data_IF_330254009809
#
_entry.id   IF_330254009809
#
_cell.length_a   1.000
_cell.length_b   1.000
_cell.length_c   1.000
_cell.angle_alpha   90.00
_cell.angle_beta   90.00
_cell.angle_gamma   90.00
#
_symmetry.space_group_name_H-M   'P 1'
#
loop_
_entity.id
_entity.type
_entity.pdbx_description
1 polymer ?
#
# COMPACT_ATOMS: atom_id res chain seq x y z
N UNK A 1 11.22 12.85 -6.99
CA UNK A 1 11.01 12.04 -5.67
C UNK A 1 9.47 11.15 -6.15
N UNK A 2 8.97 10.43 -6.04
CA UNK A 2 8.08 9.69 -6.52
C UNK A 2 7.51 8.32 -5.27
N UNK A 3 6.16 7.93 -5.31
CA UNK A 3 6.03 6.55 -4.73
C UNK A 3 5.14 5.45 -6.30
N UNK A 4 5.62 5.16 -5.97
CA UNK A 4 5.14 3.92 -7.31
C UNK A 4 3.68 3.03 -7.14
N UNK A 5 3.24 3.71 -6.13
CA UNK A 5 1.90 3.52 -5.66
C UNK A 5 1.58 4.74 -4.76
N UNK A 6 0.83 5.42 -4.90
CA UNK A 6 0.53 6.69 -3.71
C UNK A 6 -0.46 5.99 -2.73
N UNK A 7 0.12 5.68 -1.66
CA UNK A 7 -0.62 5.12 -0.62
C UNK A 7 -1.22 6.08 0.04
N UNK A 8 -1.01 7.19 0.86
CA UNK A 8 -1.91 8.18 1.74
C UNK A 8 -2.57 8.99 1.07
N UNK A 9 -2.23 9.22 -0.39
CA UNK A 9 -3.07 9.79 -1.65
C UNK A 9 -4.22 9.31 -2.26
N UNK A 10 -4.48 8.13 -1.89
CA UNK A 10 -5.49 7.20 -2.65
C UNK A 10 -5.32 6.35 -3.00
N UNK A 11 -4.32 5.92 -2.51
CA UNK A 11 -3.96 3.99 -3.44
C UNK A 11 -4.55 4.03 -4.94
N UNK A 12 -2.84 4.85 -5.23
CA UNK A 12 -2.76 5.10 -7.09
C UNK A 12 -1.76 4.59 -7.65
N UNK A 13 -1.96 3.73 -7.94
CA UNK A 13 -0.68 2.88 -8.86
C UNK A 13 -0.55 4.19 -9.80
N UNK A 14 1.13 4.24 -9.67
CA UNK A 14 1.75 4.93 -11.10
C UNK A 14 0.82 4.42 -12.36
N UNK A 15 1.30 5.13 -13.63
CA UNK A 15 1.24 4.51 -15.04
C UNK A 15 2.94 3.75 -15.55
N UNK A 16 2.76 2.93 -16.05
CA UNK A 16 4.82 2.53 -16.39
C UNK A 16 5.01 3.50 -17.29
N UNK A 17 4.31 4.06 -18.09
CA UNK A 17 4.99 5.10 -19.02
C UNK A 17 5.58 6.25 -18.03
N UNK A 18 4.38 6.74 -17.27
CA UNK A 18 4.97 7.55 -16.41
C UNK A 18 6.14 7.41 -16.11
N UNK A 19 6.33 6.34 -15.23
CA UNK A 19 7.57 5.90 -14.44
C UNK A 19 9.03 5.91 -15.41
N UNK A 20 8.50 5.26 -16.27
CA UNK A 20 9.60 5.58 -17.57
C UNK A 20 10.39 6.91 -18.05
N UNK A 21 9.30 7.71 -18.42
CA UNK A 21 9.56 8.81 -18.70
C UNK A 21 9.80 9.74 -17.67
N UNK A 22 9.44 9.11 -16.76
CA UNK A 22 10.56 10.21 -15.32
C UNK A 22 12.12 9.67 -15.42
N UNK A 23 11.89 8.38 -15.67
CA UNK A 23 13.44 7.55 -15.58
C UNK A 23 14.86 8.73 -16.80
N UNK A 24 13.51 8.42 -17.97
CA UNK A 24 14.21 9.45 -19.48
C UNK A 24 14.86 10.51 -18.88
N UNK A 25 13.86 11.02 -18.13
CA UNK A 25 14.08 12.71 -17.80
C UNK A 25 15.47 12.76 -16.93
N UNK A 26 15.13 12.06 -16.14
CA UNK A 26 16.57 12.01 -15.45
C UNK A 26 17.83 11.84 -15.38
N UNK A 27 17.58 10.71 -16.24
CA UNK A 27 18.72 10.42 -17.54
C UNK A 27 19.83 11.74 -18.07
N UNK A 28 18.49 12.35 -19.14
CA UNK A 28 18.69 13.44 -19.53
C UNK A 28 19.06 14.40 -18.87
N UNK A 29 19.03 14.98 -17.79
CA UNK A 29 18.93 15.89 -16.83
C UNK A 29 20.34 15.99 -15.83
N UNK A 30 20.64 14.39 -15.66
CA UNK A 30 21.54 14.25 -14.66
C UNK A 30 20.87 13.98 -13.36
N UNK A 31 19.35 14.37 -12.98
CA UNK A 31 18.49 13.94 -12.36
C UNK A 31 18.78 12.85 -10.83
N UNK A 32 18.49 12.86 -9.81
CA UNK A 32 18.36 11.66 -9.08
C UNK A 32 16.52 11.00 -9.43
N UNK A 33 16.29 9.92 -9.63
CA UNK A 33 15.57 8.87 -9.27
C UNK A 33 15.12 8.44 -8.20
N UNK A 34 14.71 9.15 -7.54
CA UNK A 34 13.76 8.54 -6.07
C UNK A 34 12.69 7.88 -5.99
N UNK A 35 12.83 6.92 -5.55
CA UNK A 35 11.53 6.08 -5.03
C UNK A 35 11.03 5.94 -3.74
N UNK A 36 9.86 6.38 -3.40
CA UNK A 36 9.86 5.82 -1.84
C UNK A 36 8.47 4.63 -1.91
N UNK A 37 9.53 3.32 -1.24
CA UNK A 37 8.80 2.23 -0.98
C UNK A 37 8.63 2.01 0.15
N UNK A 38 8.32 3.06 1.19
CA UNK A 38 7.85 3.08 2.57
C UNK A 38 6.30 2.59 2.84
N UNK A 39 5.79 2.01 1.81
CA UNK A 39 4.18 1.88 1.76
C UNK A 39 4.30 0.48 0.74
N UNK A 40 4.52 0.45 -0.65
CA UNK A 40 4.72 -0.51 -1.46
C UNK A 40 5.86 -1.68 -1.09
N UNK A 41 7.14 -1.47 -0.42
CA UNK A 41 8.05 -2.00 -0.62
C UNK A 41 7.83 -3.52 0.51
N UNK A 42 9.11 -4.15 0.87
CA UNK A 42 8.74 -5.25 1.39
C UNK A 42 7.47 -6.63 1.19
N UNK A 43 7.42 -6.83 0.22
CA UNK A 43 6.91 -7.33 -0.32
C UNK A 43 5.06 -7.21 -0.42
N UNK A 44 4.65 -5.95 -0.07
CA UNK A 44 3.14 -5.42 -0.41
C UNK A 44 2.66 -5.44 -1.66
N UNK A 45 3.45 -5.66 -2.79
CA UNK A 45 2.91 -5.33 -4.09
C UNK A 45 3.13 -6.71 -4.54
N UNK A 46 3.17 -7.67 -4.01
CA UNK A 46 3.54 -9.24 -4.43
C UNK A 46 4.81 -9.09 -5.19
N UNK A 47 5.92 -8.17 -4.86
CA UNK A 47 7.45 -8.09 -5.21
C UNK A 47 7.76 -7.85 -3.97
N UNK A 48 9.18 -8.53 -4.17
CA UNK A 48 10.08 -7.47 -2.74
C UNK A 48 9.87 -5.95 -2.19
N UNK A 49 9.88 -5.13 -3.82
CA UNK A 49 10.28 -3.73 -4.09
C UNK A 49 9.33 -3.68 -5.18
N UNK A 50 8.37 -2.69 -5.33
CA UNK A 50 7.31 -2.34 -6.46
C UNK A 50 7.93 -1.89 -7.49
N UNK A 51 9.23 -1.49 -7.50
CA UNK A 51 9.96 -0.92 -8.77
C UNK A 51 10.45 -2.21 -9.96
N UNK A 52 10.47 -3.39 -9.14
CA UNK A 52 10.57 -4.99 -9.52
C UNK A 52 9.69 -5.14 -10.60
N UNK A 53 8.11 -4.85 -10.40
CA UNK A 53 7.27 -4.76 -10.91
C UNK A 53 6.86 -3.90 -12.20
N UNK A 54 7.48 -2.77 -11.99
CA UNK A 54 7.56 -1.82 -13.16
C UNK A 54 8.65 -2.11 -14.20
N UNK A 55 10.02 -2.37 -13.69
CA UNK A 55 10.93 -2.94 -14.61
C UNK A 55 12.05 -1.20 -14.49
N UNK A 56 11.54 -0.15 -13.49
CA UNK A 56 12.04 0.78 -13.17
C UNK A 56 13.01 0.93 -12.47
N UNK A 57 14.37 1.01 -12.75
CA UNK A 57 15.68 1.19 -11.59
C UNK A 57 15.57 2.34 -10.87
N UNK A 58 15.01 2.95 -9.89
CA UNK A 58 15.83 4.30 -9.48
C UNK A 58 16.86 4.37 -8.64
N UNK A 59 17.54 5.17 -8.58
CA UNK A 59 18.80 5.60 -8.40
C UNK A 59 18.86 5.58 -6.54
N UNK A 60 17.88 6.10 -6.09
CA UNK A 60 17.55 5.68 -4.62
C UNK A 60 16.10 4.99 -4.38
N UNK A 61 16.37 4.44 -3.22
CA UNK A 61 14.77 4.15 -2.65
C UNK A 61 14.83 3.87 -1.47
N UNK A 62 13.93 4.54 -0.50
CA UNK A 62 13.53 4.67 0.74
C UNK A 62 12.27 3.45 1.27
N UNK A 63 12.94 2.78 2.20
CA UNK A 63 11.65 1.94 3.16
C UNK A 63 11.71 1.59 4.52
N UNK A 64 10.31 1.10 4.90
CA UNK A 64 10.46 1.28 6.22
C UNK A 64 9.14 0.40 6.23
N UNK A 65 8.47 0.94 7.62
CA UNK A 65 7.43 -0.03 8.12
C UNK A 65 7.00 -1.53 7.96
N UNK A 66 7.10 -1.96 6.88
CA UNK A 66 6.82 -3.63 6.94
C UNK A 66 8.77 -4.15 7.00
N UNK A 67 9.44 -3.14 6.97
CA UNK A 67 11.10 -3.48 6.90
C UNK A 67 11.31 -4.08 8.15
N UNK A 68 10.48 -3.54 9.20
CA UNK A 68 10.67 -3.62 10.63
C UNK A 68 9.86 -4.94 11.03
N UNK A 69 8.73 -5.34 10.61
CA UNK A 69 7.93 -6.07 11.11
C UNK A 69 7.17 -5.44 12.27
N UNK A 70 6.81 -4.47 12.44
CA UNK A 70 6.43 -4.21 13.94
C UNK A 70 7.48 -2.93 14.67
N UNK A 71 8.74 -3.56 14.32
CA UNK A 71 9.67 -2.48 14.74
C UNK A 71 9.69 -1.03 14.50
N UNK A 72 10.46 -0.37 15.17
CA UNK A 72 10.90 0.85 14.17
C UNK A 72 11.88 1.31 13.39
N UNK A 73 12.32 0.88 12.79
CA UNK A 73 13.38 0.70 11.53
C UNK A 73 12.95 1.39 10.13
N UNK A 74 13.56 2.38 9.63
CA UNK A 74 13.87 2.96 8.44
C UNK A 74 15.10 2.70 7.53
N UNK A 75 15.25 2.65 6.32
CA UNK A 75 16.37 2.57 5.49
C UNK A 75 16.60 3.37 4.05
N UNK A 76 17.65 3.80 3.71
CA UNK A 76 17.50 4.14 2.52
C UNK A 76 18.68 3.06 1.56
N UNK A 77 18.26 3.31 0.13
CA UNK A 77 19.44 2.23 -0.56
C UNK A 77 19.76 3.29 -1.71
N UNK A 78 20.76 3.16 -2.18
CA UNK A 78 21.43 3.70 -3.63
C UNK A 78 22.39 2.76 -3.94
N UNK A 79 22.43 3.14 -5.17
CA UNK A 79 23.24 1.85 -6.32
C UNK A 79 25.13 2.82 -6.00
N UNK A 80 26.21 1.93 -5.89
CA UNK A 80 27.63 2.28 -5.87
C UNK A 80 28.11 3.44 -6.59
N UNK A 81 27.54 4.01 -7.58
CA UNK A 81 27.34 5.62 -8.37
C UNK A 81 27.26 6.31 -7.09
N UNK A 82 26.54 6.17 -6.33
CA UNK A 82 26.22 7.29 -5.41
C UNK A 82 26.27 7.44 -3.92
N UNK A 83 26.64 5.98 -3.17
CA UNK A 83 27.19 5.66 -1.99
C UNK A 83 28.46 6.54 -1.92
N UNK A 84 29.33 7.07 -2.67
CA UNK A 84 30.63 7.78 -1.75
C UNK A 84 30.32 8.85 -1.44
N UNK A 85 28.84 9.63 -1.97
CA UNK A 85 28.39 10.91 -1.49
C UNK A 85 27.82 10.96 -0.06
N UNK A 86 27.98 9.23 0.68
CA UNK A 86 26.94 9.03 2.01
C UNK A 86 28.80 9.01 2.95
N UNK A 87 29.38 9.84 2.88
CA UNK A 87 30.62 10.04 4.19
C UNK A 87 30.26 10.50 5.73
N UNK A 88 31.19 10.48 6.27
CA UNK A 88 30.84 10.48 7.82
C UNK A 88 30.66 12.28 7.47
N UNK A 89 29.68 12.38 8.79
CA UNK A 89 29.41 13.59 9.05
C UNK A 89 28.48 14.38 8.02
N UNK A 90 27.90 13.55 6.82
CA UNK A 90 26.86 14.49 5.76
C UNK A 90 25.61 13.84 6.25
N UNK A 91 25.34 12.90 7.43
CA UNK A 91 23.89 12.59 8.07
C UNK A 91 24.37 11.22 9.31
N UNK A 92 23.17 11.50 10.11
CA UNK A 92 23.59 10.86 11.36
C UNK A 92 22.03 10.27 11.94
N UNK A 93 22.35 9.67 12.85
CA UNK A 93 21.09 8.88 13.94
C UNK A 93 21.55 8.62 14.83
N UNK A 94 20.92 8.78 16.07
CA UNK A 94 21.37 8.38 17.63
C UNK A 94 21.22 7.05 17.43
N UNK A 95 20.14 6.23 17.40
CA UNK A 95 19.18 4.84 17.33
C UNK A 95 19.48 4.20 16.01
N UNK A 96 19.67 5.17 14.46
CA UNK A 96 19.52 3.69 13.51
C UNK A 96 20.31 3.05 13.37
N UNK A 97 20.24 2.20 12.63
CA UNK A 97 21.35 1.26 12.52
C UNK A 97 22.24 0.46 13.71
N UNK A 98 20.77 0.82 14.67
CA UNK A 98 20.84 -0.36 16.01
C UNK A 98 21.37 -1.74 16.17
N UNK A 99 21.73 -2.30 16.86
CA UNK A 99 21.78 -4.16 15.95
C UNK A 99 20.72 -5.12 16.26
N UNK A 100 19.92 -4.54 17.26
CA UNK A 100 18.33 -4.85 17.24
C UNK A 100 17.40 -5.14 16.09
N UNK A 101 17.41 -3.61 15.69
CA UNK A 101 16.88 -3.39 14.48
C UNK A 101 17.23 -3.98 13.25
N UNK A 102 18.48 -3.68 13.21
CA UNK A 102 18.98 -5.00 12.07
C UNK A 102 18.68 -6.10 12.14
N UNK A 103 19.06 -6.62 13.20
CA UNK A 103 18.21 -8.17 13.15
C UNK A 103 17.00 -8.46 13.15
N UNK A 104 16.08 -7.63 13.89
CA UNK A 104 15.06 -7.90 13.06
C UNK A 104 14.42 -7.52 11.85
N UNK A 105 14.98 -6.31 11.20
CA UNK A 105 14.56 -6.33 10.11
C UNK A 105 15.35 -7.12 8.81
N UNK A 106 16.50 -8.10 9.16
CA UNK A 106 16.90 -9.07 8.28
C UNK A 106 16.04 -10.11 8.69
N UNK A 107 15.47 -11.08 9.67
CA UNK A 107 14.75 -12.11 9.49
C UNK A 107 13.16 -11.80 8.87
N UNK A 108 12.72 -10.56 9.34
CA UNK A 108 11.66 -9.79 8.50
C UNK A 108 11.65 -10.18 7.07
N UNK A 109 13.05 -9.38 6.34
CA UNK A 109 13.49 -9.61 4.82
C UNK A 109 13.80 -11.31 4.83
N UNK A 110 14.47 -11.82 5.29
CA UNK A 110 14.39 -13.58 4.99
C UNK A 110 13.16 -14.07 4.81
N UNK A 111 12.66 -14.27 5.72
CA UNK A 111 10.78 -14.63 6.11
C UNK A 111 10.47 -14.00 4.62
N UNK A 112 9.85 -12.52 4.10
CA UNK A 112 8.85 -12.12 3.33
C UNK A 112 9.84 -12.48 1.68
N UNK A 113 11.29 -12.67 1.55
CA UNK A 113 11.88 -12.83 0.04
C UNK A 113 12.10 -14.07 0.04
N UNK A 114 10.70 -14.57 0.44
CA UNK A 114 10.59 -16.12 -0.51
C UNK A 114 9.35 -15.89 -1.47
N UNK A 115 9.63 -16.99 -2.58
CA UNK A 115 8.14 -17.34 -3.37
C UNK A 115 6.94 -17.43 -3.40
N UNK A 116 6.93 -17.77 -2.06
CA UNK A 116 5.80 -18.36 -1.05
C UNK A 116 4.92 -17.03 -1.08
N UNK A 117 5.48 -16.77 -0.01
CA UNK A 117 4.94 -15.54 0.80
C UNK A 117 4.77 -14.53 -0.44
N UNK A 118 5.81 -14.00 -1.40
CA UNK A 118 5.12 -12.84 -2.50
C UNK A 118 4.80 -13.48 -3.65
N UNK A 119 4.19 -14.85 -4.09
CA UNK A 119 3.13 -15.26 -4.33
C UNK A 119 1.69 -15.48 -3.95
N UNK A 120 1.65 -15.30 -2.54
CA UNK A 120 0.79 -15.69 -2.09
C UNK A 120 -0.08 -14.30 -1.55
N UNK A 121 1.15 -13.07 -2.13
CA UNK A 121 0.31 -11.86 -1.72
C UNK A 121 -0.50 -11.46 -3.19
N UNK A 122 0.20 -12.11 -4.37
CA UNK A 122 -0.91 -12.04 -5.22
C UNK A 122 -1.84 -12.83 -5.84
N UNK A 123 -2.20 -13.94 -4.87
CA UNK A 123 -3.23 -14.67 -4.99
C UNK A 123 -4.12 -14.12 -4.23
N UNK A 124 -3.81 -13.80 -2.84
CA UNK A 124 -4.69 -12.69 -1.85
C UNK A 124 -5.16 -11.63 -2.86
N UNK A 125 -4.15 -11.18 -3.53
CA UNK A 125 -4.86 -9.43 -4.38
C UNK A 125 -6.03 -9.86 -4.95
N UNK A 126 -5.90 -11.31 -5.87
CA UNK A 126 -7.13 -11.41 -6.92
C UNK A 126 -8.06 -11.84 -6.38
N UNK A 127 -8.00 -12.72 -5.20
CA UNK A 127 -8.98 -13.11 -3.91
C UNK A 127 -9.75 -11.72 -3.94
N UNK A 128 -9.17 -11.28 -3.03
CA UNK A 128 -9.43 -9.91 -2.54
C UNK A 128 -10.55 -8.88 -3.46
N UNK A 129 -9.65 -8.65 -4.19
CA UNK A 129 -10.11 -7.47 -5.25
C UNK A 129 -11.74 -8.19 -5.91
N UNK A 130 -11.20 -9.43 -6.48
CA UNK A 130 -12.90 -10.01 -6.78
C UNK A 130 -14.01 -10.00 -5.96
N UNK A 131 -13.94 -10.48 -5.16
CA UNK A 131 -14.86 -10.30 -3.83
C UNK A 131 -15.25 -8.99 -3.15
N UNK A 132 -14.40 -8.16 -3.16
CA UNK A 132 -14.77 -6.47 -3.17
C UNK A 132 -15.83 -6.11 -4.48
N UNK A 133 -15.19 -6.59 -5.56
CA UNK A 133 -15.53 -5.71 -7.04
C UNK A 133 -17.58 -6.75 -6.84
N UNK A 134 -17.85 -7.92 -6.30
CA UNK A 134 -19.08 -8.70 -5.90
C UNK A 134 -20.07 -7.69 -4.81
N UNK A 135 -18.71 -7.44 -3.55
CA UNK A 135 -19.94 -6.62 -2.98
C UNK A 135 -20.05 -5.20 -3.86
N UNK A 136 -19.42 -5.05 -4.13
CA UNK A 136 -19.77 -3.40 -5.37
C UNK A 136 -20.81 -3.47 -6.34
N UNK A 137 -21.03 -4.52 -6.77
CA UNK A 137 -21.86 -4.89 -7.56
C UNK A 137 -23.40 -5.03 -7.21
N UNK A 138 -23.31 -5.91 -5.61
CA UNK A 138 -24.58 -5.30 -4.59
C UNK A 138 -24.92 -3.96 -4.35
N UNK A 139 -23.86 -3.41 -3.44
CA UNK A 139 -24.00 -2.34 -3.41
C UNK A 139 -23.85 -0.41 -3.35
N UNK A 140 -23.25 -0.68 -4.80
CA UNK A 140 -22.57 0.36 -5.51
C UNK A 140 -22.28 1.31 -5.13
N UNK A 141 -21.54 1.35 -4.32
CA UNK A 141 -20.54 2.47 -3.86
C UNK A 141 -19.59 3.05 -4.36
N UNK A 142 -19.24 1.82 -4.67
CA UNK A 142 -17.05 2.52 -4.98
C UNK A 142 -17.39 2.64 -7.19
N UNK A 143 -16.84 3.70 -7.53
CA UNK A 143 -16.09 3.96 -8.71
C UNK A 143 -15.29 2.98 -9.17
N UNK A 144 -14.14 2.45 -8.61
CA UNK A 144 -13.41 1.80 -8.64
C UNK A 144 -12.31 0.83 -7.58
N UNK A 145 -12.13 -0.07 -7.64
CA UNK A 145 -11.38 -1.00 -6.57
C UNK A 145 -10.03 -1.33 -7.23
N UNK A 146 -9.53 -0.79 -6.90
CA UNK A 146 -7.62 -0.26 -7.82
C UNK A 146 -6.25 -0.66 -6.18
N UNK A 147 -5.36 -0.89 -7.20
CA UNK A 147 -3.87 -1.25 -6.24
C UNK A 147 -2.67 -2.38 -6.49
N UNK A 148 -2.28 -2.60 -5.87
CA UNK A 148 -1.53 -3.57 -5.85
C UNK A 148 -0.52 -4.28 -4.93
N UNK A 149 -1.13 -5.71 -5.10
CA UNK A 149 -1.11 -6.58 -4.16
C UNK A 149 -1.82 -6.16 -3.28
N UNK A 150 -1.65 -6.34 -1.66
CA UNK A 150 -2.05 -6.26 -0.52
C UNK A 150 -2.27 -4.35 -0.17
N UNK A 151 -2.02 -3.34 -1.03
CA UNK A 151 -2.46 -2.38 -0.76
C UNK A 151 -3.58 -1.57 -1.80
N UNK A 152 -4.91 -1.95 -1.32
CA UNK A 152 -6.16 -2.07 -1.79
C UNK A 152 -7.28 -0.74 -1.54
N UNK A 153 -7.35 0.13 -2.20
CA UNK A 153 -8.25 0.92 -2.47
C UNK A 153 -9.40 1.03 -3.45
N UNK A 154 -11.22 1.38 -2.71
CA UNK A 154 -12.20 1.36 -2.82
C UNK A 154 -12.50 2.47 -3.12
N UNK A 155 -12.38 3.18 -4.13
CA UNK A 155 -12.79 4.29 -4.43
C UNK A 155 -14.22 5.13 -4.71
N UNK A 156 -14.94 5.77 -3.81
CA UNK A 156 -16.26 5.99 -3.84
C UNK A 156 -16.15 6.47 -5.05
N UNK A 157 -17.80 6.30 -5.54
CA UNK A 157 -18.58 7.28 -6.45
C UNK A 157 -18.67 8.62 -6.01
N UNK A 158 -19.19 9.55 -6.68
CA UNK A 158 -19.07 11.34 -6.76
C UNK A 158 -19.92 11.53 -5.79
N UNK A 159 -21.15 10.77 -5.77
CA UNK A 159 -22.43 10.96 -5.08
C UNK A 159 -21.94 10.93 -3.52
N UNK A 160 -20.85 9.90 -2.94
CA UNK A 160 -20.23 9.64 -1.76
C UNK A 160 -19.33 10.30 -1.54
N UNK A 161 -18.86 11.31 -2.39
CA UNK A 161 -17.47 12.13 -1.85
C UNK A 161 -17.29 12.66 -0.21
N UNK A 162 -16.22 12.71 0.01
CA UNK A 162 -15.65 12.36 1.67
C UNK A 162 -16.30 11.81 2.58
N UNK A 163 -17.30 10.76 2.02
CA UNK A 163 -17.76 9.92 2.90
C UNK A 163 -16.70 8.37 3.63
N UNK A 164 -16.04 8.55 2.80
CA UNK A 164 -14.79 7.38 3.22
C UNK A 164 -14.52 6.99 4.34
N UNK A 165 -14.27 7.95 5.60
CA UNK A 165 -14.64 8.04 6.89
C UNK A 165 -15.76 7.53 7.80
N UNK A 166 -16.70 7.53 6.98
CA UNK A 166 -18.26 7.19 8.05
C UNK A 166 -18.11 5.82 7.51
N UNK A 167 -18.22 4.86 6.50
CA UNK A 167 -18.00 3.39 5.80
C UNK A 167 -16.88 2.99 6.76
N UNK A 168 -15.83 3.56 7.18
CA UNK A 168 -14.61 3.07 7.86
C UNK A 168 -14.97 2.97 9.17
N UNK A 169 -15.88 4.22 9.96
CA UNK A 169 -15.98 3.83 11.20
C UNK A 169 -17.28 3.02 11.52
N UNK A 170 -17.86 2.36 10.53
CA UNK A 170 -19.14 1.83 10.02
C UNK A 170 -18.73 0.18 10.28
N UNK A 171 -17.39 -0.22 9.79
CA UNK A 171 -16.51 -0.90 9.31
C UNK A 171 -16.37 -1.51 10.98
N UNK A 172 -15.52 -0.15 11.64
CA UNK A 172 -15.09 -0.47 12.76
C UNK A 172 -15.79 -1.48 14.25
N UNK A 173 -17.27 -0.42 13.91
CA UNK A 173 -18.60 -0.53 14.51
C UNK A 173 -18.43 -2.75 14.53
N UNK A 174 -18.53 -2.85 13.16
CA UNK A 174 -18.78 -4.75 12.75
C UNK A 174 -17.45 -5.24 13.35
N UNK A 175 -16.19 -4.70 13.54
CA UNK A 175 -15.12 -5.18 13.99
C UNK A 175 -14.69 -5.10 13.16
N UNK A 176 -14.10 -4.52 11.51
CA UNK A 176 -13.36 -4.66 10.92
C UNK A 176 -12.33 -3.72 11.06
N UNK A 177 -11.05 -3.58 11.03
CA UNK A 177 -10.18 -2.65 11.02
C UNK A 177 -9.56 -2.35 9.60
N UNK A 178 -10.39 -1.21 9.13
CA UNK A 178 -9.87 -0.51 7.65
C UNK A 178 -9.59 0.75 7.73
N UNK A 179 -8.72 1.18 6.93
CA UNK A 179 -8.27 2.73 6.62
C UNK A 179 -8.86 3.38 5.81
N UNK A 180 -8.21 4.77 5.76
CA UNK A 180 -8.87 5.52 4.31
C UNK A 180 -7.48 6.17 3.84
N UNK A 181 -7.38 5.86 2.79
CA UNK A 181 -6.62 7.67 2.24
C UNK A 181 -7.22 8.05 1.00
N UNK A 182 -7.02 9.45 1.74
CA UNK A 182 -7.71 10.42 1.74
C UNK A 182 -9.10 10.76 2.05
N UNK A 183 -10.13 12.13 1.72
CA UNK A 183 -11.41 11.47 2.03
C UNK A 183 -12.25 10.49 1.37
N UNK A 184 -11.80 9.93 -0.31
CA UNK A 184 -12.92 9.05 -1.10
C UNK A 184 -12.30 8.08 -0.90
N UNK A 185 -11.38 7.34 -0.26
CA UNK A 185 -10.98 5.82 -0.46
C UNK A 185 -11.15 4.99 0.59
N UNK A 186 -11.37 4.11 1.02
CA UNK A 186 -11.43 3.11 1.66
C UNK A 186 -10.31 1.99 1.45
N UNK A 187 -9.02 2.13 2.09
CA UNK A 187 -7.55 1.40 2.30
C UNK A 187 -7.89 0.05 3.09
N UNK A 188 -7.21 -1.07 2.17
CA UNK A 188 -7.10 -2.39 2.70
C UNK A 188 -5.89 -2.50 2.82
N UNK A 189 -5.33 -2.98 4.03
CA UNK A 189 -3.59 -3.31 4.37
C UNK A 189 -3.42 -4.37 4.85
N UNK A 190 -3.81 -5.64 4.42
CA UNK A 190 -3.90 -6.68 5.49
C UNK A 190 -2.22 -7.16 5.58
N UNK A 191 -2.13 -8.16 6.39
CA UNK A 191 -0.74 -9.08 6.02
C UNK A 191 -1.14 -9.48 5.26
N UNK A 192 0.91 -9.94 5.17
CA UNK A 192 1.10 -10.77 3.97
C UNK A 192 0.72 -11.90 3.61
N UNK A 193 0.47 -12.51 4.90
CA UNK A 193 0.30 -14.01 5.17
C UNK A 193 -1.34 -13.79 5.96
N UNK A 194 -2.57 -13.28 5.41
CA UNK A 194 -3.34 -13.29 5.84
C UNK A 194 -3.80 -14.15 5.45
N UNK A 195 -4.83 -15.50 6.04
CA UNK A 195 -5.46 -16.37 5.85
C UNK A 195 -6.75 -15.80 5.00
N UNK A 196 -7.49 -16.75 4.56
CA UNK A 196 -8.26 -16.50 3.67
C UNK A 196 -9.60 -16.61 4.53
N UNK A 197 -9.69 -17.61 5.06
CA UNK A 197 -11.31 -17.38 5.69
C UNK A 197 -10.98 -16.22 6.69
N UNK A 198 -10.14 -15.57 7.05
CA UNK A 198 -9.70 -14.06 7.83
C UNK A 198 -10.37 -13.04 6.92
N UNK A 199 -10.11 -13.04 5.37
CA UNK A 199 -10.18 -12.25 4.64
C UNK A 199 -11.84 -12.39 4.10
N UNK A 200 -12.35 -13.85 4.01
CA UNK A 200 -13.53 -13.97 4.16
C UNK A 200 -14.53 -13.20 5.07
N UNK A 201 -13.94 -13.84 6.58
CA UNK A 201 -14.73 -13.25 7.65
C UNK A 201 -14.63 -11.47 7.65
N UNK A 202 -13.62 -10.96 7.47
CA UNK A 202 -13.07 -9.25 7.08
C UNK A 202 -14.27 -8.42 5.85
N UNK A 203 -14.81 -9.66 4.74
CA UNK A 203 -15.26 -8.91 3.42
C UNK A 203 -17.18 -9.23 4.31
N UNK A 204 -17.21 -10.34 4.82
CA UNK A 204 -18.76 -10.41 5.77
C UNK A 204 -18.89 -8.89 6.73
N UNK A 205 -18.18 -8.51 7.58
CA UNK A 205 -18.07 -7.46 8.39
C UNK A 205 -18.01 -6.07 7.47
N UNK A 206 -17.36 -6.14 6.30
CA UNK A 206 -17.36 -4.95 5.51
C UNK A 206 -19.21 -5.00 5.11
N UNK A 207 -19.00 -6.00 4.35
CA UNK A 207 -20.53 -6.15 3.66
C UNK A 207 -22.06 -5.70 4.70
N UNK A 208 -21.57 -5.65 5.75
CA UNK A 208 -22.50 -5.23 6.44
C UNK A 208 -22.30 -3.75 6.83
N UNK A 209 -21.38 -3.26 7.13
CA UNK A 209 -20.69 -1.73 6.95
C UNK A 209 -21.58 -1.08 5.97
N UNK A 210 -21.28 -1.70 4.80
CA UNK A 210 -21.84 -1.05 3.64
C UNK A 210 -23.01 -1.12 3.53
N UNK A 211 -23.92 -2.27 3.83
CA UNK A 211 -25.35 -2.08 3.89
C UNK A 211 -26.21 -1.57 4.85
N UNK A 212 -25.60 -0.74 6.29
CA UNK A 212 -25.84 -0.09 6.69
C UNK A 212 -25.50 1.31 6.16
N UNK A 213 -24.29 1.55 5.53
CA UNK A 213 -23.79 3.07 4.65
C UNK A 213 -25.37 3.23 3.56
N UNK A 214 -25.71 2.71 2.82
CA UNK A 214 -26.10 2.52 2.25
C UNK A 214 -27.64 3.04 2.76
N UNK A 215 -28.26 2.44 3.22
CA UNK A 215 -29.24 2.63 4.36
C UNK A 215 -29.14 3.80 4.83
N UNK A 216 -28.57 4.33 5.47
CA UNK A 216 -28.68 5.78 6.13
C UNK A 216 -28.01 6.75 4.94
N UNK A 217 -27.69 6.90 3.43
CA UNK A 217 -27.84 7.59 2.77
C UNK A 217 -29.02 7.54 2.49
N UNK A 218 -30.09 6.51 2.18
CA UNK A 218 -31.43 6.72 1.56
C UNK A 218 -31.93 7.13 2.31
N UNK A 219 -32.15 7.55 3.52
CA UNK A 219 -33.07 7.96 4.60
C UNK A 219 -32.78 9.66 5.12
N UNK A 220 -31.18 9.88 4.58
CA UNK A 220 -30.47 11.29 4.26
C UNK A 220 -31.00 12.27 2.88
N UNK A 221 -31.56 11.25 2.30
CA UNK A 221 -31.97 11.84 0.72
C UNK A 221 -33.23 11.98 0.79
N UNK A 222 -34.28 11.08 2.10
CA UNK A 222 -35.82 11.20 1.89
C UNK A 222 -36.19 12.13 2.98
N UNK A 223 -34.93 12.99 3.82
CA UNK A 223 -35.42 14.02 4.89
C UNK A 223 -34.90 15.42 4.22
#
# INVERSE_FOLDING_TARGET
>A
IVEPVQGEGGVIPADIEFLKGLRELCDQFGALLIFDEVQTGVGRTGALYAYMNYGVIPDVLTTAKALGGGFPVGAMLTTDKFAPHFSVGTHGTTYGGNPLASAVAGAVFEFINTPEVLEGVKERHDYYKNALNQLNEKYEVFKAIRGSGLLLGCVLKDEFAGKAKDINNLAGEEGLLSLIAGPNVVRFTPSLIVPFADIDEGLKRFERALARFVEIQKDEQAA
#
